data_IF_684178795772
#
_entry.id   IF_684178795772
#
_cell.length_a   1.000
_cell.length_b   1.000
_cell.length_c   1.000
_cell.angle_alpha   90.00
_cell.angle_beta   90.00
_cell.angle_gamma   90.00
#
_symmetry.space_group_name_H-M   'P 1'
#
loop_
_entity.id
_entity.type
_entity.pdbx_description
1 polymer ?
#
# COMPACT_ATOMS: atom_id res chain seq x y z
N UNK A 1 8.51 -17.36 -24.25
CA UNK A 1 8.17 -16.09 -24.18
C UNK A 1 7.53 -15.66 -25.18
N UNK A 2 7.18 -16.73 -26.62
CA UNK A 2 6.17 -16.62 -27.56
C UNK A 2 4.83 -16.83 -26.67
N UNK A 3 4.53 -17.17 -25.79
CA UNK A 3 3.46 -17.70 -24.95
C UNK A 3 3.03 -16.20 -24.22
N UNK A 4 4.13 -15.55 -23.87
CA UNK A 4 3.38 -14.60 -22.43
C UNK A 4 3.58 -13.42 -23.30
N UNK A 5 3.84 -13.02 -24.52
CA UNK A 5 3.33 -12.08 -25.35
C UNK A 5 1.96 -11.97 -24.81
N UNK A 6 1.12 -12.47 -26.03
CA UNK A 6 -0.42 -12.56 -26.20
C UNK A 6 -0.81 -13.09 -24.84
N UNK A 7 -0.50 -13.26 -23.89
CA UNK A 7 -0.89 -13.37 -22.36
C UNK A 7 -1.09 -12.02 -21.84
N UNK A 8 0.15 -11.09 -22.08
CA UNK A 8 0.00 -9.64 -21.49
C UNK A 8 -1.05 -8.85 -22.23
N UNK A 9 -1.31 -9.17 -23.83
CA UNK A 9 -1.64 -8.27 -24.85
C UNK A 9 -3.07 -8.52 -24.50
N UNK A 10 -3.67 -9.52 -23.65
CA UNK A 10 -5.41 -9.70 -23.29
C UNK A 10 -5.53 -10.00 -21.98
N UNK A 11 -4.66 -9.21 -21.24
CA UNK A 11 -4.76 -9.12 -19.89
C UNK A 11 -5.73 -8.31 -19.70
N UNK A 12 -6.63 -8.41 -18.83
CA UNK A 12 -7.85 -7.80 -18.45
C UNK A 12 -7.30 -7.42 -16.69
N UNK A 13 -7.56 -6.33 -16.08
CA UNK A 13 -7.32 -5.82 -14.39
C UNK A 13 -8.62 -6.15 -13.92
N UNK A 14 -9.28 -6.44 -13.32
CA UNK A 14 -10.74 -6.64 -11.94
C UNK A 14 -10.20 -5.87 -10.97
N UNK A 15 -9.84 -3.94 -10.55
CA UNK A 15 -9.45 -3.21 -9.71
C UNK A 15 -10.44 -3.31 -8.54
N UNK A 16 -11.69 -3.79 -8.60
CA UNK A 16 -12.75 -3.93 -7.09
C UNK A 16 -11.86 -5.21 -6.76
N UNK A 17 -11.50 -6.41 -6.98
CA UNK A 17 -11.24 -7.44 -7.07
C UNK A 17 -9.74 -7.69 -6.20
N UNK A 18 -9.27 -6.40 -7.19
CA UNK A 18 -7.48 -6.27 -6.17
C UNK A 18 -7.40 -5.48 -5.34
N UNK A 19 -8.57 -4.31 -5.42
CA UNK A 19 -8.68 -3.46 -4.10
C UNK A 19 -8.92 -4.41 -2.74
N UNK A 20 -9.63 -5.19 -3.14
CA UNK A 20 -10.53 -5.91 -1.41
C UNK A 20 -9.67 -7.17 -1.60
N UNK A 21 -8.40 -7.76 -2.11
CA UNK A 21 -7.93 -8.75 -1.77
C UNK A 21 -6.85 -8.19 -0.78
N UNK A 22 -6.24 -6.31 -1.39
CA UNK A 22 -5.36 -5.57 -1.00
C UNK A 22 -5.79 -5.44 0.67
N UNK A 23 -7.02 -4.67 1.02
CA UNK A 23 -7.64 -4.41 2.14
C UNK A 23 -7.51 -5.42 3.17
N UNK A 24 -7.74 -7.15 2.21
CA UNK A 24 -8.05 -8.15 3.49
C UNK A 24 -6.30 -8.66 4.07
N UNK A 25 -5.54 -7.89 3.39
CA UNK A 25 -3.81 -8.31 3.94
C UNK A 25 -3.26 -7.87 4.31
N UNK A 26 -4.11 -6.96 5.50
CA UNK A 26 -3.00 -5.43 6.16
C UNK A 26 -2.42 -4.89 5.59
N UNK A 27 -2.14 -4.73 4.06
CA UNK A 27 -0.86 -4.14 3.63
C UNK A 27 -0.37 -2.90 4.40
N UNK A 28 -1.19 -1.87 5.16
CA UNK A 28 -1.32 -0.89 5.58
C UNK A 28 -1.15 -0.46 6.97
N UNK A 29 -0.85 -2.04 7.22
CA UNK A 29 -0.50 -2.06 8.88
C UNK A 29 1.00 -1.31 9.23
N UNK A 30 1.60 -1.48 8.63
CA UNK A 30 2.86 -0.56 8.65
C UNK A 30 2.80 1.10 8.40
N UNK A 31 1.63 1.29 7.96
CA UNK A 31 1.70 3.01 7.59
C UNK A 31 0.95 3.22 8.93
N UNK A 32 0.18 2.30 9.83
CA UNK A 32 -0.14 2.58 11.32
C UNK A 32 0.58 2.52 12.28
N UNK A 33 1.68 1.87 11.87
CA UNK A 33 3.15 2.11 13.09
C UNK A 33 3.25 2.95 12.74
N UNK A 34 3.38 3.76 11.36
CA UNK A 34 4.32 4.95 11.19
C UNK A 34 3.66 5.91 11.68
N UNK A 35 2.30 6.02 11.55
CA UNK A 35 1.34 6.89 11.80
C UNK A 35 1.39 7.13 13.89
N UNK A 36 2.13 6.40 14.36
CA UNK A 36 1.65 6.34 15.83
C UNK A 36 3.49 6.78 15.64
N UNK A 37 4.27 6.67 14.97
CA UNK A 37 5.90 7.29 15.14
C UNK A 37 6.09 8.22 15.02
N UNK A 38 4.94 8.80 13.84
CA UNK A 38 5.28 10.22 13.43
C UNK A 38 4.59 11.36 15.08
N UNK A 39 3.37 10.69 15.85
CA UNK A 39 3.01 11.05 17.16
C UNK A 39 4.46 10.84 18.66
N UNK A 40 5.09 10.40 18.14
CA UNK A 40 6.06 10.16 18.97
C UNK A 40 6.15 8.62 19.40
N UNK A 41 5.40 8.08 19.33
CA UNK A 41 5.72 6.58 20.00
C UNK A 41 6.85 6.02 19.01
N UNK A 42 7.83 5.57 20.20
CA UNK A 42 8.88 4.72 19.46
C UNK A 42 8.74 3.39 18.69
N UNK A 43 9.14 3.37 17.43
CA UNK A 43 8.78 2.28 16.47
C UNK A 43 8.55 1.35 16.57
N UNK A 44 9.33 0.24 17.60
CA UNK A 44 9.05 -0.85 18.48
C UNK A 44 7.82 -1.12 19.33
N UNK A 45 7.44 0.05 19.84
CA UNK A 45 5.79 -0.09 20.80
C UNK A 45 4.84 0.38 19.33
N UNK A 46 4.96 1.05 18.90
CA UNK A 46 4.25 1.42 17.52
C UNK A 46 3.66 -0.27 16.94
N UNK A 47 5.17 -0.50 16.46
CA UNK A 47 4.91 -2.08 15.63
C UNK A 47 4.09 -2.93 16.47
N UNK A 48 4.51 -3.14 17.57
CA UNK A 48 4.38 -4.29 18.46
C UNK A 48 2.74 -3.74 18.43
N UNK A 49 2.16 -2.99 18.84
CA UNK A 49 0.76 -2.80 19.24
C UNK A 49 -0.12 -2.44 18.01
N UNK A 50 0.31 -2.38 16.69
CA UNK A 50 0.13 -2.58 15.36
C UNK A 50 -0.38 -3.86 15.33
N UNK A 51 0.91 -4.78 15.80
CA UNK A 51 0.70 -6.46 15.42
C UNK A 51 -0.29 -6.89 15.97
N UNK A 52 -0.37 -6.14 17.71
CA UNK A 52 -2.14 -7.16 18.42
C UNK A 52 -3.51 -6.17 17.86
N UNK A 53 -3.39 -5.02 17.38
CA UNK A 53 -4.59 -4.77 16.37
C UNK A 53 -5.17 -5.79 15.01
N UNK A 54 -3.88 -6.02 14.31
CA UNK A 54 -4.27 -7.06 13.40
C UNK A 54 -4.42 -8.52 13.85
N UNK A 55 -3.72 -8.85 15.17
CA UNK A 55 -4.21 -10.33 15.46
C UNK A 55 -5.95 -10.01 15.87
N UNK A 56 -5.84 -8.80 17.06
CA UNK A 56 -7.77 -8.96 17.12
C UNK A 56 -8.72 -8.62 15.98
N UNK A 57 -8.08 -7.99 14.84
CA UNK A 57 -9.05 -7.89 13.46
C UNK A 57 -9.23 -8.88 13.11
N UNK A 58 -8.38 -9.92 12.72
CA UNK A 58 -8.25 -11.23 12.34
C UNK A 58 -8.99 -12.07 12.85
N UNK A 59 -9.20 -11.89 14.21
CA UNK A 59 -10.19 -12.56 15.17
C UNK A 59 -11.54 -12.65 15.07
N UNK A 60 -11.50 -11.22 14.63
CA UNK A 60 -12.79 -10.46 14.58
C UNK A 60 -13.45 -10.21 13.36
N UNK A 61 -12.37 -10.87 12.43
CA UNK A 61 -12.96 -11.13 10.78
C UNK A 61 -13.39 -9.33 10.42
N UNK A 62 -12.38 -8.81 11.13
CA UNK A 62 -12.08 -6.82 10.62
C UNK A 62 -11.22 -6.60 9.82
N UNK A 63 -11.07 -5.50 9.18
CA UNK A 63 -9.97 -4.86 8.72
C UNK A 63 -9.75 -3.63 9.41
N UNK A 64 -8.45 -2.69 9.21
CA UNK A 64 -8.12 -1.89 9.85
C UNK A 64 -8.98 -1.06 9.62
N UNK A 65 -9.49 -0.51 8.34
CA UNK A 65 -10.15 0.49 8.00
C UNK A 65 -12.02 0.33 8.40
N UNK A 66 -11.50 -0.68 9.28
CA UNK A 66 -13.45 -1.14 9.85
C UNK A 66 -13.88 -0.85 11.35
N UNK A 67 -12.36 -0.35 11.99
CA UNK A 67 -12.17 -0.20 13.29
C UNK A 67 -13.05 1.37 14.10
N UNK A 68 -13.75 1.91 14.68
CA UNK A 68 -14.16 2.87 15.11
C UNK A 68 -12.85 3.21 15.81
N UNK A 69 -12.91 5.10 15.91
CA UNK A 69 -11.79 5.54 16.23
C UNK A 69 -12.23 5.37 17.97
N UNK A 70 -13.14 4.89 19.21
CA UNK A 70 -13.12 4.72 20.26
C UNK A 70 -12.30 3.51 20.30
N UNK A 71 -12.52 2.33 19.20
CA UNK A 71 -11.68 1.04 19.24
C UNK A 71 -10.17 1.54 18.80
N UNK A 72 -9.72 2.11 17.98
CA UNK A 72 -7.99 2.63 18.12
C UNK A 72 -7.95 2.95 19.42
N UNK A 73 -8.55 4.11 19.93
CA UNK A 73 -8.05 4.71 21.20
C UNK A 73 -7.95 3.91 22.64
N UNK A 74 -8.95 3.10 22.48
CA UNK A 74 -8.72 1.50 23.07
C UNK A 74 -7.24 1.34 23.48
N UNK A 75 -6.47 1.37 22.23
CA UNK A 75 -5.22 0.65 22.47
C UNK A 75 -4.28 1.83 22.52
N UNK A 76 -4.38 2.80 21.98
CA UNK A 76 -3.57 4.24 22.32
C UNK A 76 -4.31 5.57 22.11
N UNK A 77 -4.62 6.25 23.39
CA UNK A 77 -4.70 7.73 23.41
C UNK A 77 -4.45 8.61 22.02
N UNK A 78 -3.23 8.06 21.22
CA UNK A 78 -2.57 9.30 20.31
C UNK A 78 -3.15 9.08 19.22
N UNK A 79 -4.01 8.05 18.79
CA UNK A 79 -5.26 7.94 17.63
C UNK A 79 -6.14 8.79 17.86
N UNK A 80 -5.97 9.16 16.41
CA UNK A 80 -7.06 10.45 16.09
C UNK A 80 -7.92 10.29 14.73
N UNK A 81 -8.69 11.14 14.38
CA UNK A 81 -10.17 11.01 13.42
C UNK A 81 -9.18 10.65 11.88
N UNK A 82 -7.52 11.43 11.91
CA UNK A 82 -6.26 11.40 10.87
C UNK A 82 -5.82 10.12 10.32
N UNK A 83 -6.20 9.06 11.33
CA UNK A 83 -5.67 7.73 11.34
C UNK A 83 -6.68 7.33 10.36
N UNK A 84 -7.80 7.02 9.76
CA UNK A 84 -8.46 7.01 8.69
C UNK A 84 -7.44 7.68 7.19
N UNK A 85 -6.90 8.92 7.43
CA UNK A 85 -6.29 8.67 6.03
C UNK A 85 -4.99 8.18 5.97
N UNK A 86 -4.28 8.25 7.07
CA UNK A 86 -2.90 7.49 7.04
C UNK A 86 -2.84 6.11 6.84
N UNK A 87 -4.01 5.49 6.85
CA UNK A 87 -4.55 3.57 6.83
C UNK A 87 -4.72 3.49 5.35
N UNK A 88 -6.01 4.89 4.73
CA UNK A 88 -6.31 4.50 3.88
C UNK A 88 -5.70 4.08 2.58
N UNK A 89 -5.74 2.85 2.10
CA UNK A 89 -4.91 1.84 0.66
C UNK A 89 -4.42 2.81 -0.62
N UNK A 90 -5.34 3.76 -0.92
CA UNK A 90 -4.88 4.82 -2.01
C UNK A 90 -3.55 5.76 -1.79
N UNK A 91 -3.90 6.37 -0.39
CA UNK A 91 -2.98 7.75 0.23
C UNK A 91 -1.84 6.69 0.57
N UNK A 92 -1.54 5.36 0.94
CA UNK A 92 -0.67 4.55 1.25
C UNK A 92 0.37 4.34 0.22
N UNK A 93 -0.51 3.88 -0.78
CA UNK A 93 0.17 3.86 -2.38
C UNK A 93 0.79 5.45 -3.09
N UNK A 94 -0.14 6.48 -2.87
CA UNK A 94 0.54 7.57 -3.25
C UNK A 94 1.70 8.32 -2.80
N UNK A 95 2.06 7.86 -1.17
CA UNK A 95 2.80 8.25 0.22
C UNK A 95 3.83 7.79 -1.22
N UNK A 96 4.23 6.79 -1.55
CA UNK A 96 5.30 6.00 -1.78
C UNK A 96 6.11 6.85 -2.46
N UNK A 97 6.70 7.55 -3.16
CA UNK A 97 6.98 8.05 -4.02
C UNK A 97 8.39 8.42 -4.48
N UNK A 98 9.20 7.25 -3.90
CA UNK A 98 10.35 7.11 -4.38
C UNK A 98 11.00 6.51 -5.82
N UNK A 99 12.15 5.86 -5.73
CA UNK A 99 12.15 5.48 -7.15
C UNK A 99 11.91 3.90 -7.49
N UNK A 100 11.00 3.64 -8.04
CA UNK A 100 10.55 2.51 -7.89
C UNK A 100 9.41 1.92 -7.36
N UNK A 101 8.92 2.73 -6.76
CA UNK A 101 7.84 2.64 -5.52
C UNK A 101 6.07 2.85 -6.43
N UNK A 102 5.31 2.81 -6.26
CA UNK A 102 3.92 2.53 -6.29
C UNK A 102 2.90 3.40 -6.82
N UNK A 103 3.29 4.60 -6.78
CA UNK A 103 2.85 6.19 -6.73
C UNK A 103 2.56 6.31 -8.04
N UNK A 104 1.49 6.69 -8.65
CA UNK A 104 1.36 6.96 -9.95
C UNK A 104 2.49 8.27 -10.38
N UNK A 105 2.71 8.97 -9.73
CA UNK A 105 4.12 9.85 -10.15
C UNK A 105 5.59 8.94 -10.37
N UNK A 106 5.56 7.85 -9.38
CA UNK A 106 6.22 6.92 -9.50
C UNK A 106 6.51 5.93 -11.02
N UNK A 107 5.36 5.47 -11.36
CA UNK A 107 5.17 4.46 -11.97
C UNK A 107 5.21 5.08 -13.48
N UNK A 108 4.71 6.33 -13.56
CA UNK A 108 5.05 7.55 -14.79
C UNK A 108 6.24 7.26 -15.26
N UNK A 109 6.90 8.18 -14.39
CA UNK A 109 8.28 7.96 -14.49
C UNK A 109 8.96 6.91 -15.01
N UNK A 110 8.57 5.43 -14.27
CA UNK A 110 9.17 4.51 -14.73
C UNK A 110 8.71 3.81 -15.98
N UNK A 111 7.62 4.26 -16.79
CA UNK A 111 6.93 3.73 -18.05
C UNK A 111 8.09 4.62 -18.99
N UNK A 112 8.22 5.62 -18.94
CA UNK A 112 8.73 6.63 -19.41
C UNK A 112 10.60 6.58 -19.81
N UNK A 113 11.42 5.88 -18.35
CA UNK A 113 12.29 5.48 -18.37
C UNK A 113 12.30 4.14 -19.34
N UNK A 114 11.71 3.33 -19.15
CA UNK A 114 11.52 1.86 -19.91
C UNK A 114 11.11 2.66 -21.07
N UNK A 115 10.38 2.42 -21.37
CA UNK A 115 10.13 3.53 -23.39
C UNK A 115 11.25 4.10 -23.91
N UNK A 116 11.87 4.93 -22.95
CA UNK A 116 13.20 5.73 -23.50
C UNK A 116 14.20 4.20 -24.12
N UNK A 117 14.66 3.54 -23.10
CA UNK A 117 15.42 2.21 -23.25
C UNK A 117 14.87 1.17 -24.24
N UNK A 118 13.55 0.72 -25.03
CA UNK A 118 13.34 -0.01 -25.62
C UNK A 118 13.41 0.76 -26.73
N UNK A 119 13.22 2.19 -27.24
CA UNK A 119 13.72 2.60 -28.19
C UNK A 119 14.79 3.03 -28.29
N UNK A 120 15.82 3.21 -27.49
CA UNK A 120 17.43 3.21 -27.46
C UNK A 120 17.87 1.16 -28.03
N UNK A 121 17.82 0.31 -27.55
CA UNK A 121 17.68 -0.91 -27.65
C UNK A 121 17.42 -1.03 -29.50
N UNK A 122 16.08 -0.67 -29.60
CA UNK A 122 15.52 -0.52 -30.99
C UNK A 122 16.05 -0.27 -32.16
N UNK A 123 16.92 1.16 -32.02
CA UNK A 123 17.59 1.90 -32.60
C UNK A 123 18.77 1.10 -33.36
N UNK A 124 19.55 0.34 -31.78
CA UNK A 124 20.99 -0.26 -31.86
C UNK A 124 20.90 -1.55 -32.72
N UNK A 125 19.73 -2.07 -32.73
CA UNK A 125 19.53 -3.38 -33.16
C UNK A 125 18.54 -3.59 -34.55
N UNK A 126 17.84 -1.97 -35.47
CA UNK A 126 17.59 -2.20 -36.70
C UNK A 126 18.53 -1.98 -37.58
#
# INVERSE_FOLDING_TARGET
>A
LKTVTPMLDTMKTLPANMRRAAAKGFINATDCADYLTKKRMPFRDAYKLTGCMVSDCISKDKTLEELTLDEFKGYSALFENDIYDAIDLIKCCEGRTSYGGPSEASVKKQIELAGAQLGAWEAANA
#
